data_IF_073079116491
#
_entry.id   IF_073079116491
#
_cell.length_a   1.000
_cell.length_b   1.000
_cell.length_c   1.000
_cell.angle_alpha   90.00
_cell.angle_beta   90.00
_cell.angle_gamma   90.00
#
_symmetry.space_group_name_H-M   'P 1'
#
loop_
_entity.id
_entity.type
_entity.pdbx_description
1 polymer ?
#
# COMPACT_ATOMS: atom_id res chain seq x y z
N UNK A 1 -3.41 29.59 -7.84
CA UNK A 1 -2.91 29.22 -9.78
C UNK A 1 -2.45 31.08 -10.49
N UNK A 2 -1.48 30.61 -10.85
CA UNK A 2 -0.95 31.87 -11.50
C UNK A 2 -0.90 31.49 -12.84
N UNK A 3 -1.26 32.17 -13.33
CA UNK A 3 -1.46 31.86 -15.31
C UNK A 3 -0.78 33.32 -16.39
N UNK A 4 0.43 32.88 -16.77
CA UNK A 4 0.95 33.77 -17.86
C UNK A 4 0.43 34.01 -18.70
N UNK A 5 -0.29 35.08 -18.52
CA UNK A 5 -1.41 35.71 -19.72
C UNK A 5 -2.53 34.54 -20.43
N UNK A 6 -3.09 35.39 -21.53
CA UNK A 6 -4.53 35.08 -22.15
C UNK A 6 -4.31 33.45 -22.73
N UNK A 7 -3.02 33.42 -23.69
CA UNK A 7 -2.61 32.78 -24.39
C UNK A 7 -3.06 31.30 -23.89
N UNK A 8 -2.80 31.12 -22.94
CA UNK A 8 -2.52 29.89 -21.57
C UNK A 8 -4.33 29.28 -21.32
N UNK A 9 -5.05 30.18 -21.34
CA UNK A 9 -6.49 30.26 -21.32
C UNK A 9 -7.32 29.40 -22.70
N UNK A 10 -6.61 30.29 -23.56
CA UNK A 10 -6.88 29.50 -25.01
C UNK A 10 -6.41 28.32 -25.27
N UNK A 11 -5.21 27.69 -24.72
CA UNK A 11 -4.42 26.78 -25.34
C UNK A 11 -5.49 25.72 -23.84
N UNK A 12 -5.68 25.92 -23.08
CA UNK A 12 -6.43 25.30 -21.96
C UNK A 12 -7.81 24.30 -22.51
N UNK A 13 -8.29 25.64 -23.02
CA UNK A 13 -10.07 25.13 -23.89
C UNK A 13 -9.88 24.35 -25.11
N UNK A 14 -8.91 23.91 -25.48
CA UNK A 14 -8.29 22.52 -26.44
C UNK A 14 -7.75 21.70 -26.49
N UNK A 15 -7.40 21.70 -24.62
CA UNK A 15 -7.48 19.96 -24.14
C UNK A 15 -8.21 19.16 -24.78
N UNK A 16 -8.06 18.04 -24.81
CA UNK A 16 -9.00 16.82 -24.86
C UNK A 16 -8.31 15.74 -24.40
N UNK A 17 -7.57 15.66 -24.14
CA UNK A 17 -6.75 14.81 -23.57
C UNK A 17 -6.08 15.22 -22.10
N UNK A 18 -6.06 14.33 -20.89
CA UNK A 18 -5.92 15.02 -19.19
C UNK A 18 -4.93 13.81 -18.92
N UNK A 19 -3.92 13.75 -18.48
CA UNK A 19 -2.79 12.79 -17.54
C UNK A 19 -2.70 13.26 -16.32
N UNK A 20 -3.17 12.31 -15.37
CA UNK A 20 -3.26 12.38 -14.11
C UNK A 20 -2.22 11.16 -13.43
N UNK A 21 -1.37 11.81 -12.43
CA UNK A 21 -0.52 10.76 -11.46
C UNK A 21 -1.41 10.55 -10.53
N UNK A 22 -1.28 8.98 -10.03
CA UNK A 22 -2.07 8.42 -9.16
C UNK A 22 -1.65 9.10 -7.57
N UNK A 23 -0.62 8.76 -7.86
CA UNK A 23 -0.70 8.84 -5.79
C UNK A 23 -0.20 10.71 -5.33
N UNK A 24 -1.40 11.16 -4.59
CA UNK A 24 -1.04 12.29 -3.99
C UNK A 24 -1.63 13.32 -4.78
N UNK A 25 -2.05 12.68 -6.02
CA UNK A 25 -3.05 13.62 -7.33
C UNK A 25 -4.49 13.15 -6.99
N UNK A 26 -4.68 11.81 -7.75
CA UNK A 26 -6.17 11.28 -7.80
C UNK A 26 -6.27 10.56 -6.23
N UNK A 27 -5.45 10.24 -5.56
CA UNK A 27 -5.44 9.52 -3.94
C UNK A 27 -4.05 10.58 -3.17
N UNK A 28 -4.79 10.25 -1.80
CA UNK A 28 -4.37 11.02 -0.93
C UNK A 28 -2.72 11.49 -0.58
N UNK A 29 -1.94 10.21 -0.90
CA UNK A 29 -0.72 10.34 -0.88
C UNK A 29 -0.50 9.59 0.73
N UNK A 30 -1.03 9.29 1.05
CA UNK A 30 -1.46 8.41 2.81
C UNK A 30 -1.46 7.23 2.56
N UNK A 31 -0.47 6.13 2.53
CA UNK A 31 -1.26 4.50 2.26
C UNK A 31 -1.34 4.38 4.12
N UNK A 32 -2.71 3.63 4.05
CA UNK A 32 -3.28 3.68 5.31
C UNK A 32 -3.43 1.54 5.00
N UNK A 33 -3.49 0.97 6.68
CA UNK A 33 -3.68 -0.71 5.97
C UNK A 33 -5.31 -0.75 6.43
N UNK A 34 -5.83 -1.14 5.40
CA UNK A 34 -7.11 -1.53 5.26
C UNK A 34 -7.53 -2.86 5.56
N UNK A 35 -6.77 -3.75 5.89
CA UNK A 35 -7.07 -5.03 6.20
C UNK A 35 -6.25 -5.96 6.69
N UNK A 36 -6.21 -6.60 8.15
CA UNK A 36 -5.22 -7.41 9.02
C UNK A 36 -5.89 -8.86 9.07
N UNK A 37 -4.70 -9.56 9.05
CA UNK A 37 -5.23 -11.24 9.19
C UNK A 37 -3.97 -11.61 10.31
N UNK A 38 -4.31 -12.04 11.67
CA UNK A 38 -3.34 -12.79 12.05
C UNK A 38 -3.94 -14.15 12.31
N UNK A 39 -2.68 -14.90 12.69
CA UNK A 39 -2.44 -16.19 12.36
C UNK A 39 -1.62 -16.82 13.83
N UNK A 40 -1.96 -16.06 14.46
CA UNK A 40 -1.34 -16.65 15.80
C UNK A 40 -2.21 -16.40 17.05
N UNK A 41 -2.24 -17.53 17.93
CA UNK A 41 -2.76 -17.41 19.06
C UNK A 41 -2.30 -16.55 20.06
N UNK A 42 -0.88 -15.49 20.31
CA UNK A 42 -0.30 -14.69 20.59
C UNK A 42 -0.17 -13.32 20.02
N UNK A 43 -1.41 -12.77 19.72
CA UNK A 43 -1.73 -11.13 19.08
C UNK A 43 -0.88 -10.26 19.83
N UNK A 44 -0.97 -10.11 21.12
CA UNK A 44 -0.23 -9.13 21.72
C UNK A 44 1.33 -8.75 21.55
N UNK A 45 1.81 -10.03 21.77
CA UNK A 45 3.77 -10.25 21.37
C UNK A 45 3.65 -10.27 19.58
N UNK A 46 3.22 -10.42 18.95
CA UNK A 46 2.94 -10.65 17.26
C UNK A 46 2.86 -9.11 17.05
N UNK A 47 2.22 -8.34 17.77
CA UNK A 47 2.33 -7.20 16.95
C UNK A 47 2.74 -6.11 17.44
N UNK A 48 3.58 -6.48 19.33
CA UNK A 48 4.81 -5.46 19.87
C UNK A 48 5.90 -5.63 18.63
N UNK A 49 6.43 -7.38 18.12
CA UNK A 49 7.36 -7.55 17.23
C UNK A 49 6.90 -6.42 15.64
N UNK A 50 6.15 -6.85 15.20
CA UNK A 50 5.62 -6.06 14.38
C UNK A 50 6.28 -4.46 14.06
N UNK A 51 5.38 -3.68 15.00
CA UNK A 51 5.75 -1.89 15.69
C UNK A 51 7.25 -2.05 15.98
N UNK A 52 7.64 -2.84 16.63
CA UNK A 52 9.23 -2.45 16.89
C UNK A 52 10.03 -2.60 15.78
N UNK A 53 10.12 -3.62 14.59
CA UNK A 53 10.58 -3.41 13.28
C UNK A 53 10.26 -2.34 12.52
N UNK A 54 8.96 -2.27 12.24
CA UNK A 54 8.41 -1.35 11.21
C UNK A 54 8.54 0.12 12.09
N UNK A 55 9.14 0.48 13.34
CA UNK A 55 9.64 1.94 13.89
C UNK A 55 10.66 2.19 13.50
N UNK A 56 11.72 1.22 12.88
CA UNK A 56 13.32 1.94 12.62
C UNK A 56 13.04 1.63 11.01
N UNK A 57 12.38 1.64 10.23
CA UNK A 57 11.98 1.94 9.13
C UNK A 57 11.26 3.81 8.52
N UNK A 58 11.46 4.43 7.80
CA UNK A 58 11.39 5.15 6.65
C UNK A 58 10.31 4.73 5.74
N UNK A 59 10.08 3.55 5.77
CA UNK A 59 9.19 3.30 4.68
C UNK A 59 7.63 3.82 5.20
N UNK A 60 6.71 4.64 3.65
CA UNK A 60 5.81 4.88 3.99
C UNK A 60 4.61 3.97 4.50
N UNK A 61 5.04 2.20 4.15
CA UNK A 61 4.39 1.69 4.30
C UNK A 61 4.30 1.02 5.89
N UNK A 62 5.46 1.36 6.47
CA UNK A 62 6.12 1.00 7.97
C UNK A 62 5.15 2.18 8.89
N UNK A 63 5.39 2.99 8.42
CA UNK A 63 4.80 4.03 9.19
C UNK A 63 3.05 4.02 9.02
N UNK A 64 2.52 3.48 7.85
CA UNK A 64 0.84 2.96 7.86
C UNK A 64 0.99 2.11 8.83
N UNK A 65 1.52 1.05 8.88
CA UNK A 65 1.58 0.05 9.86
C UNK A 65 1.44 0.59 11.39
N UNK A 66 2.40 1.50 11.61
CA UNK A 66 3.10 1.71 13.13
C UNK A 66 1.60 2.55 13.39
N UNK A 67 1.13 3.71 12.43
CA UNK A 67 -0.29 4.17 12.66
C UNK A 67 -1.00 3.70 12.83
N UNK A 68 -1.38 2.26 12.21
CA UNK A 68 -2.83 1.88 12.54
C UNK A 68 -2.71 0.94 13.73
N UNK A 69 -1.34 0.24 14.00
CA UNK A 69 -1.13 -0.42 15.47
C UNK A 69 -1.67 0.44 17.04
N UNK A 70 -0.92 1.65 16.58
CA UNK A 70 -1.13 2.58 18.07
C UNK A 70 0.06 2.36 18.52
N UNK A 71 0.00 2.86 20.20
CA UNK A 71 0.90 2.73 21.00
C UNK A 71 1.36 1.01 21.25
N UNK A 72 2.22 0.24 20.89
CA UNK A 72 2.89 -1.04 21.27
C UNK A 72 4.04 -0.55 22.59
N UNK A 73 3.69 -1.95 22.83
CA UNK A 73 5.12 -2.34 23.44
C UNK A 73 6.14 -2.37 22.71
N UNK A 74 7.85 -1.93 22.95
CA UNK A 74 8.65 -1.91 21.98
C UNK A 74 9.83 -3.02 22.56
N UNK A 75 9.79 -4.08 21.92
CA UNK A 75 10.95 -5.29 22.16
C UNK A 75 12.29 -5.23 21.23
N UNK A 76 13.45 -4.86 21.74
CA UNK A 76 14.72 -4.95 21.91
C UNK A 76 15.27 -6.07 20.46
N UNK A 77 15.22 -5.01 18.76
CA UNK A 77 15.79 -5.82 17.56
C UNK A 77 17.04 -6.01 17.55
N UNK A 78 17.29 -7.25 17.10
CA UNK A 78 18.88 -7.45 16.89
C UNK A 78 18.67 -7.99 15.47
N UNK A 79 20.07 -8.06 15.23
CA UNK A 79 20.61 -8.36 13.69
C UNK A 79 19.58 -7.80 12.58
N UNK A 80 19.08 -6.70 12.14
CA UNK A 80 18.71 -6.18 11.58
C UNK A 80 18.38 -6.38 9.96
N UNK A 81 18.58 -6.82 8.92
CA UNK A 81 19.06 -6.72 7.44
C UNK A 81 18.13 -6.53 7.21
N UNK A 82 18.20 -5.22 5.85
CA UNK A 82 17.24 -5.26 5.00
C UNK A 82 17.67 -6.23 3.59
N UNK A 83 16.11 -6.62 3.22
CA UNK A 83 16.35 -7.57 2.23
C UNK A 83 16.33 -7.02 1.09
N UNK A 84 16.78 -7.65 -0.02
CA UNK A 84 17.02 -6.41 -1.59
C UNK A 84 15.77 -7.54 -2.40
N UNK A 85 14.98 -6.38 -2.23
CA UNK A 85 13.58 -6.52 -3.01
C UNK A 85 12.27 -6.04 -2.26
N UNK A 86 12.62 -6.05 -0.92
CA UNK A 86 11.25 -5.04 -0.18
C UNK A 86 10.54 -5.96 1.16
N UNK A 87 12.06 -6.26 2.00
CA UNK A 87 11.41 -6.36 3.31
C UNK A 87 13.19 -6.74 4.44
N UNK A 88 12.55 -6.69 5.69
CA UNK A 88 13.47 -6.63 6.96
C UNK A 88 13.67 -8.20 7.52
N UNK A 89 14.92 -8.21 7.72
CA UNK A 89 14.70 -9.57 8.47
C UNK A 89 15.43 -9.04 9.90
N UNK A 90 14.83 -9.23 10.95
CA UNK A 90 15.52 -9.35 12.32
C UNK A 90 15.38 -10.70 13.33
N UNK A 91 16.00 -10.40 14.42
CA UNK A 91 16.13 -11.58 15.50
C UNK A 91 15.16 -10.05 17.06
N UNK A 92 14.32 -11.02 17.40
CA UNK A 92 13.44 -10.26 18.54
C UNK A 92 13.30 -11.52 19.64
N UNK A 93 13.74 -11.43 20.48
CA UNK A 93 13.48 -12.64 21.77
C UNK A 93 13.95 -13.64 21.50
N UNK A 94 15.05 -13.76 20.62
CA UNK A 94 15.76 -15.01 19.86
C UNK A 94 15.05 -15.82 18.69
N UNK A 95 13.82 -14.85 18.40
CA UNK A 95 13.20 -15.13 17.27
C UNK A 95 13.65 -14.66 16.22
N UNK A 96 13.68 -15.46 14.63
CA UNK A 96 14.07 -14.81 13.68
C UNK A 96 12.28 -14.73 12.94
N UNK A 97 12.37 -13.58 12.93
CA UNK A 97 11.42 -12.70 12.09
C UNK A 97 11.89 -11.70 10.78
N UNK A 98 10.41 -12.18 9.69
CA UNK A 98 11.00 -11.74 8.33
C UNK A 98 9.43 -10.75 8.38
N UNK A 99 9.83 -9.47 7.61
CA UNK A 99 8.80 -8.27 7.21
C UNK A 99 8.81 -8.23 5.97
N UNK A 100 7.72 -7.60 5.11
CA UNK A 100 8.14 -7.03 3.66
C UNK A 100 6.85 -8.22 3.03
N UNK A 101 7.33 -7.72 1.45
CA UNK A 101 6.20 -8.05 0.47
C UNK A 101 6.37 -9.77 0.54
N UNK A 102 5.63 -10.52 -0.16
CA UNK A 102 5.38 -11.27 -0.48
C UNK A 102 6.65 -12.11 -0.76
N UNK A 103 7.59 -12.04 -1.24
CA UNK A 103 9.27 -12.83 -1.49
C UNK A 103 9.92 -12.83 -0.25
N UNK A 104 9.67 -12.34 0.92
CA UNK A 104 10.16 -12.43 1.86
C UNK A 104 9.91 -13.76 2.63
N UNK A 105 8.96 -14.39 2.52
CA UNK A 105 8.44 -15.62 2.75
C UNK A 105 9.40 -16.46 2.46
N UNK A 106 10.11 -17.37 3.12
CA UNK A 106 11.21 -18.02 2.56
C UNK A 106 10.52 -19.57 2.27
N UNK A 107 11.36 -20.71 1.40
CA UNK A 107 10.31 -21.84 0.83
C UNK A 107 9.88 -22.57 1.79
N UNK A 108 10.96 -22.34 2.80
CA UNK A 108 10.08 -22.93 4.54
C UNK A 108 8.93 -22.63 4.99
N UNK A 109 8.29 -21.74 4.48
CA UNK A 109 7.08 -21.13 4.95
C UNK A 109 5.92 -21.90 3.94
N UNK A 110 5.22 -22.72 4.93
CA UNK A 110 4.07 -23.77 4.49
C UNK A 110 2.69 -22.56 4.40
N UNK A 111 1.83 -22.33 3.79
CA UNK A 111 1.00 -21.74 3.96
C UNK A 111 -0.47 -22.43 4.27
N UNK A 112 -1.03 -22.49 4.72
CA UNK A 112 -2.37 -23.36 5.27
C UNK A 112 -3.26 -22.02 3.89
N UNK A 113 -4.25 -23.23 3.64
CA UNK A 113 -5.58 -22.77 2.52
C UNK A 113 -5.98 -21.78 2.61
N UNK A 114 -6.30 -20.95 4.40
CA UNK A 114 -6.95 -19.89 4.58
C UNK A 114 -6.07 -18.89 3.90
N UNK A 115 -4.51 -18.93 4.99
CA UNK A 115 -3.78 -18.16 4.41
C UNK A 115 -3.46 -17.78 2.93
N UNK A 116 -3.25 -18.73 1.83
CA UNK A 116 -3.40 -18.40 0.64
C UNK A 116 -4.74 -17.45 0.12
N UNK A 117 -5.38 -18.30 0.31
CA UNK A 117 -6.77 -17.08 0.27
C UNK A 117 -6.68 -15.93 0.54
N UNK A 118 -6.50 -15.64 1.98
CA UNK A 118 -6.32 -14.28 2.24
C UNK A 118 -5.52 -13.65 1.68
N UNK A 119 -4.03 -13.75 1.37
CA UNK A 119 -3.43 -13.01 0.32
C UNK A 119 -3.88 -12.64 -0.96
N UNK A 120 -4.67 -13.92 -1.64
CA UNK A 120 -5.16 -14.16 -2.96
C UNK A 120 -6.53 -12.87 -3.01
N UNK A 121 -7.00 -12.71 -2.40
CA UNK A 121 -7.91 -11.74 -2.05
C UNK A 121 -7.61 -10.22 -1.99
N UNK A 122 -6.56 -9.95 -1.19
CA UNK A 122 -5.75 -8.83 -1.22
C UNK A 122 -4.64 -8.45 -2.34
N UNK A 123 -4.33 -9.44 -3.29
CA UNK A 123 -3.72 -8.98 -4.49
C UNK A 123 -4.70 -8.77 -5.51
N UNK A 124 -5.93 -9.36 -5.30
CA UNK A 124 -7.17 -9.33 -6.45
C UNK A 124 -7.82 -8.03 -6.03
N UNK A 125 -7.57 -7.93 -5.08
CA UNK A 125 -8.35 -5.86 -4.59
C UNK A 125 -6.90 -4.74 -4.72
N UNK A 126 -5.91 -5.58 -5.13
CA UNK A 126 -4.86 -4.19 -5.98
C UNK A 126 -4.35 -3.88 -4.39
N UNK A 127 -4.78 -4.55 -3.36
CA UNK A 127 -3.50 -3.73 -2.15
C UNK A 127 -2.27 -3.87 -2.25
N UNK A 128 -1.17 -2.81 -1.79
CA UNK A 128 -0.12 -3.86 -1.32
C UNK A 128 0.08 -4.45 0.15
N UNK A 129 1.10 -5.70 -0.39
CA UNK A 129 0.65 -6.54 1.10
C UNK A 129 1.79 -6.84 1.77
N UNK A 130 2.10 -6.36 3.47
CA UNK A 130 2.81 -6.56 3.65
C UNK A 130 2.32 -8.10 4.64
N UNK A 131 3.75 -8.70 4.65
CA UNK A 131 3.25 -9.73 5.64
C UNK A 131 5.01 -10.11 6.01
N UNK A 132 4.42 -11.00 7.59
CA UNK A 132 5.52 -11.19 8.66
C UNK A 132 5.65 -12.52 9.01
N UNK A 133 6.43 -12.93 8.83
CA UNK A 133 6.72 -14.64 9.34
C UNK A 133 7.90 -14.85 10.62
N UNK A 134 7.33 -15.56 11.71
CA UNK A 134 8.15 -15.61 12.72
C UNK A 134 8.66 -17.32 12.59
N UNK A 135 9.47 -17.25 12.69
CA UNK A 135 10.10 -18.93 12.91
C UNK A 135 9.93 -19.64 11.95
N UNK A 136 9.83 -19.16 10.78
CA UNK A 136 8.97 -19.82 9.00
C UNK A 136 7.48 -20.12 9.08
N UNK A 137 6.83 -19.36 10.31
CA UNK A 137 5.46 -19.69 10.05
C UNK A 137 4.60 -17.98 9.76
N UNK A 138 4.00 -17.90 9.11
CA UNK A 138 3.14 -16.79 8.39
C UNK A 138 2.25 -16.12 10.07
N UNK A 139 2.38 -15.04 9.97
CA UNK A 139 1.61 -14.72 11.68
C UNK A 139 0.78 -13.42 11.56
N UNK A 140 1.36 -12.37 10.08
CA UNK A 140 0.65 -11.76 10.19
C UNK A 140 0.32 -11.30 8.20
N UNK A 141 -0.83 -11.11 8.08
CA UNK A 141 -1.03 -10.22 6.44
C UNK A 141 -1.65 -8.94 6.56
N UNK A 142 -1.22 -8.23 6.08
CA UNK A 142 -1.94 -6.39 5.98
C UNK A 142 -1.97 -6.20 4.45
N UNK A 143 -3.04 -5.65 4.19
CA UNK A 143 -3.44 -5.06 2.90
C UNK A 143 -3.33 -3.79 3.10
N UNK A 144 -2.55 -3.14 2.33
CA UNK A 144 -2.50 -1.35 2.90
C UNK A 144 -2.84 -0.66 0.88
N UNK A 145 -3.80 0.15 1.58
CA UNK A 145 -3.92 0.76 0.14
C UNK A 145 -4.58 2.71 0.47
N UNK A 146 -3.50 3.17 -0.74
CA UNK A 146 -4.01 4.79 -0.90
C UNK A 146 -5.26 4.92 -1.08
N UNK A 147 -5.79 5.59 -0.16
CA UNK A 147 -7.08 5.90 -0.75
C UNK A 147 -7.28 7.00 -1.70
N UNK A 148 -8.32 7.07 -2.50
CA UNK A 148 -8.65 7.87 -3.55
C UNK A 148 -9.23 8.87 -3.06
N UNK A 149 -8.86 10.05 -3.13
CA UNK A 149 -10.01 11.15 -2.80
C UNK A 149 -11.06 11.37 -3.05
N UNK A 150 -12.24 11.98 -1.94
CA UNK A 150 -13.60 11.78 -2.10
C UNK A 150 -14.10 12.20 -3.07
N UNK A 151 -13.59 13.58 -3.81
CA UNK A 151 -14.15 14.41 -4.77
C UNK A 151 -13.62 13.81 -6.10
N UNK A 152 -12.35 13.33 -6.26
CA UNK A 152 -11.72 12.59 -7.60
C UNK A 152 -13.02 12.15 -8.27
N UNK A 153 -13.95 11.00 -8.30
CA UNK A 153 -14.17 10.87 -9.25
C UNK A 153 -15.57 11.72 -9.83
N UNK A 154 -16.03 12.89 -8.92
CA UNK A 154 -17.04 14.32 -9.49
C UNK A 154 -16.50 14.77 -10.18
N UNK A 155 -14.97 15.34 -9.60
CA UNK A 155 -14.00 16.48 -10.41
C UNK A 155 -13.42 16.06 -12.08
N UNK A 156 -13.71 14.38 -12.11
CA UNK A 156 -13.10 13.59 -13.36
C UNK A 156 -14.18 14.05 -14.04
N UNK A 157 -15.40 13.21 -13.73
CA UNK A 157 -16.86 13.78 -14.21
C UNK A 157 -17.20 15.13 -14.77
N UNK A 158 -16.75 16.20 -14.19
CA UNK A 158 -16.68 17.53 -14.53
C UNK A 158 -16.06 18.05 -15.50
N UNK A 159 -14.75 17.00 -15.78
CA UNK A 159 -13.85 17.40 -16.86
C UNK A 159 -14.14 17.02 -18.36
N UNK A 160 -14.90 15.64 -18.32
CA UNK A 160 -15.67 14.70 -19.59
C UNK A 160 -16.82 16.34 -19.52
N UNK A 161 -17.37 16.38 -19.38
CA UNK A 161 -18.76 17.55 -19.20
C UNK A 161 -18.01 18.50 -19.83
N UNK A 162 -16.89 19.32 -19.17
CA UNK A 162 -15.88 20.23 -20.01
C UNK A 162 -15.79 20.02 -21.58
N UNK A 163 -15.70 18.83 -21.89
CA UNK A 163 -15.47 18.34 -23.12
C UNK A 163 -13.92 17.48 -23.14
N UNK A 164 -13.11 17.21 -22.01
CA UNK A 164 -12.04 16.27 -22.37
C UNK A 164 -12.61 15.17 -23.28
N UNK A 165 -12.16 14.34 -23.63
CA UNK A 165 -12.40 13.48 -24.14
C UNK A 165 -11.87 11.67 -23.84
N UNK A 166 -10.53 12.22 -23.06
CA UNK A 166 -9.65 11.16 -22.68
C UNK A 166 -9.02 11.65 -21.13
N UNK A 167 -9.39 10.82 -20.69
CA UNK A 167 -8.35 10.86 -18.93
C UNK A 167 -8.00 9.50 -18.76
N UNK A 168 -6.55 10.18 -18.70
CA UNK A 168 -5.30 8.78 -18.53
C UNK A 168 -4.86 8.45 -16.72
N UNK A 169 -4.91 7.68 -16.69
CA UNK A 169 -4.34 7.37 -15.47
C UNK A 169 -2.42 6.78 -15.64
N UNK A 170 -1.84 7.80 -15.01
CA UNK A 170 -0.47 7.03 -15.39
C UNK A 170 0.05 6.75 -13.63
N UNK A 171 0.58 5.32 -13.65
CA UNK A 171 1.35 5.14 -12.55
C UNK A 171 3.07 4.21 -12.25
N UNK A 172 3.48 4.20 -11.43
CA UNK A 172 4.55 3.15 -11.66
C UNK A 172 4.05 2.03 -10.85
N UNK A 173 2.59 1.53 -10.10
CA UNK A 173 2.03 0.76 -9.43
C UNK A 173 2.01 -0.80 -10.35
N UNK A 174 1.72 -1.61 -9.85
CA UNK A 174 1.38 -2.70 -10.28
C UNK A 174 -0.17 -2.46 -11.35
N UNK A 175 -0.02 -3.24 -12.51
CA UNK A 175 -1.09 -3.35 -13.45
C UNK A 175 -3.15 -3.43 -12.48
N UNK A 176 -3.05 -4.24 -12.25
CA UNK A 176 -4.16 -4.70 -10.61
C UNK A 176 -4.15 -3.10 -9.98
N UNK A 177 -3.24 -2.85 -9.11
CA UNK A 177 -3.70 -1.64 -8.46
C UNK A 177 -4.05 -0.34 -9.22
N UNK A 178 -3.38 -0.26 -10.33
CA UNK A 178 -3.85 0.65 -11.50
C UNK A 178 -5.02 0.41 -11.99
N UNK A 179 -5.68 -0.56 -12.16
CA UNK A 179 -6.96 -0.86 -12.83
C UNK A 179 -8.41 -1.15 -11.73
N UNK A 180 -7.89 -1.29 -10.32
CA UNK A 180 -8.99 -0.66 -9.42
C UNK A 180 -9.16 0.58 -9.51
N UNK A 181 -8.28 1.26 -9.20
CA UNK A 181 -8.37 2.77 -9.08
C UNK A 181 -8.72 3.72 -10.16
N UNK A 182 -8.57 2.78 -11.91
CA UNK A 182 -9.80 3.03 -12.27
C UNK A 182 -10.37 2.97 -12.92
N UNK A 183 -11.04 1.96 -12.32
CA UNK A 183 -13.04 1.37 -11.92
C UNK A 183 -13.49 2.31 -11.16
N UNK A 184 -12.98 2.37 -10.27
CA UNK A 184 -13.34 3.09 -8.49
C UNK A 184 -13.42 4.39 -9.23
N UNK A 185 -12.59 5.03 -9.82
CA UNK A 185 -13.09 6.59 -10.46
C UNK A 185 -13.61 6.58 -12.11
N UNK A 186 -14.02 5.26 -12.32
CA UNK A 186 -14.68 5.40 -13.67
C UNK A 186 -13.93 6.26 -15.00
N UNK A 187 -12.84 5.86 -14.94
CA UNK A 187 -11.36 5.85 -15.90
C UNK A 187 -11.41 4.46 -16.36
N UNK A 188 -11.76 4.43 -18.17
CA UNK A 188 -11.34 3.48 -18.66
C UNK A 188 -9.83 3.59 -19.91
#
# INVERSE_FOLDING_TARGET
MLLKGSEVIHDFSRVDTVVFDKTGTLTIGHPEVTTMHLYTDDSETTLSILSSIEKESDHPLAKAIVKHLGPQPILPTEKTHVLRGGGIQAVVNGQRVAIGNRSVLSTAVQLTPKQAADLAELEEAGQSIVVMSVENQLQVVLGIADQVRPNAKAHLAQLKQLGVKQLVLLSGDHAKTVERVAQELGLT
#
